data_IF_567671295605
#
_entry.id   IF_567671295605
#
_cell.length_a   1.000
_cell.length_b   1.000
_cell.length_c   1.000
_cell.angle_alpha   90.00
_cell.angle_beta   90.00
_cell.angle_gamma   90.00
#
_symmetry.space_group_name_H-M   'P 1'
#
loop_
_entity.id
_entity.type
_entity.pdbx_description
1 polymer ?
#
# COMPACT_ATOMS: atom_id res chain seq x y z
N UNK A 1 22.23 5.83 -19.32
CA UNK A 1 22.98 4.54 -19.87
C UNK A 1 22.59 3.15 -18.73
N UNK A 2 22.59 3.80 -17.10
CA UNK A 2 22.34 2.81 -16.33
C UNK A 2 20.79 2.34 -16.48
N UNK A 3 20.04 3.20 -16.48
CA UNK A 3 18.55 2.82 -16.38
C UNK A 3 18.24 1.52 -17.85
N UNK A 4 18.85 1.83 -18.96
CA UNK A 4 18.96 1.22 -20.14
C UNK A 4 19.52 -0.50 -19.90
N UNK A 5 21.02 0.20 -18.93
CA UNK A 5 21.70 -1.65 -18.52
C UNK A 5 20.27 -2.36 -17.54
N UNK A 6 19.97 -1.69 -16.64
CA UNK A 6 18.73 -1.90 -15.60
C UNK A 6 17.99 -3.01 -16.68
N UNK A 7 17.20 -2.01 -17.26
CA UNK A 7 16.37 -2.96 -18.29
C UNK A 7 16.60 -3.78 -18.95
N UNK A 8 17.90 -3.72 -19.65
CA UNK A 8 18.22 -5.04 -20.42
C UNK A 8 18.91 -6.21 -19.82
N UNK A 9 19.22 -5.88 -18.32
CA UNK A 9 19.34 -7.03 -16.82
C UNK A 9 17.97 -7.41 -17.15
N UNK A 10 16.76 -6.94 -16.27
CA UNK A 10 15.53 -7.45 -16.46
C UNK A 10 14.65 -7.89 -17.82
N UNK A 11 15.20 -7.79 -18.53
CA UNK A 11 14.08 -8.29 -20.07
C UNK A 11 14.96 -9.47 -20.33
N UNK A 12 16.28 -9.55 -19.93
CA UNK A 12 17.09 -11.13 -20.22
C UNK A 12 16.58 -12.08 -18.99
N UNK A 13 16.21 -11.24 -18.15
CA UNK A 13 15.69 -12.35 -17.25
C UNK A 13 13.96 -12.98 -17.32
N UNK A 14 13.46 -11.71 -17.26
CA UNK A 14 11.68 -11.66 -17.43
C UNK A 14 11.32 -11.69 -18.93
N UNK A 15 11.94 -12.54 -19.47
CA UNK A 15 11.28 -12.55 -21.08
C UNK A 15 10.95 -10.83 -21.65
N UNK A 16 9.76 -11.12 -22.13
CA UNK A 16 8.80 -10.38 -22.69
C UNK A 16 8.16 -9.42 -21.86
N UNK A 17 7.60 -9.62 -20.23
CA UNK A 17 7.29 -8.85 -19.28
C UNK A 17 7.51 -7.48 -19.23
N UNK A 18 6.99 -6.17 -19.16
CA UNK A 18 7.97 -5.13 -18.88
C UNK A 18 7.65 -5.08 -17.40
N UNK A 19 8.83 -4.64 -16.72
CA UNK A 19 8.66 -4.13 -15.01
C UNK A 19 7.42 -2.86 -14.91
N UNK A 20 6.55 -3.52 -13.86
CA UNK A 20 6.19 -2.32 -13.45
C UNK A 20 6.90 -0.46 -13.31
N UNK A 21 5.56 0.19 -13.10
CA UNK A 21 6.16 1.65 -13.39
C UNK A 21 7.04 1.89 -12.16
N UNK A 22 5.99 1.07 -10.47
CA UNK A 22 6.25 1.52 -9.52
C UNK A 22 7.80 0.81 -9.51
N UNK A 23 8.36 -0.84 -9.86
CA UNK A 23 9.24 -0.79 -9.98
C UNK A 23 10.61 -0.11 -10.38
N UNK A 24 9.86 0.54 -11.32
CA UNK A 24 11.02 1.19 -12.51
C UNK A 24 11.14 2.68 -11.66
N UNK A 25 10.17 3.35 -10.71
CA UNK A 25 10.67 4.13 -9.58
C UNK A 25 11.24 4.25 -8.48
N UNK A 26 11.31 3.08 -8.56
CA UNK A 26 11.89 2.62 -6.67
C UNK A 26 13.63 2.41 -7.59
N UNK A 27 13.59 1.85 -8.28
CA UNK A 27 15.26 1.45 -9.18
C UNK A 27 15.62 3.31 -9.43
N UNK A 28 14.58 4.19 -10.28
CA UNK A 28 15.75 5.51 -10.04
C UNK A 28 15.73 6.41 -9.05
N UNK A 29 14.93 5.85 -7.99
CA UNK A 29 15.33 6.44 -6.38
C UNK A 29 16.66 6.18 -6.18
N UNK A 30 16.62 4.67 -5.80
CA UNK A 30 17.99 3.71 -5.86
C UNK A 30 19.00 4.42 -6.14
N UNK A 31 19.09 4.24 -7.39
CA UNK A 31 19.92 5.12 -8.33
C UNK A 31 20.35 6.21 -8.05
N UNK A 32 19.54 7.44 -7.82
CA UNK A 32 19.87 8.96 -7.44
C UNK A 32 20.30 8.77 -5.72
N UNK A 33 19.81 7.63 -4.64
CA UNK A 33 20.23 7.85 -3.74
C UNK A 33 21.46 7.45 -3.62
N UNK A 34 21.79 6.41 -4.53
CA UNK A 34 23.32 5.90 -4.36
C UNK A 34 24.24 6.58 -5.10
N UNK A 35 23.75 7.34 -6.04
CA UNK A 35 24.96 8.51 -6.65
C UNK A 35 25.24 9.60 -5.70
N UNK A 36 24.23 10.05 -5.19
CA UNK A 36 24.51 11.15 -4.05
C UNK A 36 25.03 10.59 -3.19
N UNK A 37 24.87 9.44 -2.66
CA UNK A 37 26.07 9.27 -1.16
C UNK A 37 27.41 8.90 -1.96
N UNK A 38 27.78 8.37 -2.56
CA UNK A 38 29.10 8.14 -3.70
C UNK A 38 29.70 9.41 -3.83
N UNK A 39 28.75 10.61 -4.19
CA UNK A 39 29.66 12.08 -4.28
C UNK A 39 29.93 13.12 -2.95
N UNK A 40 29.15 12.21 -1.65
CA UNK A 40 29.91 12.93 -0.55
C UNK A 40 30.92 12.52 0.08
N UNK A 41 32.05 13.07 0.75
CA UNK A 41 33.41 13.00 0.84
C UNK A 41 33.54 12.30 2.33
N UNK A 42 34.12 10.81 1.66
CA UNK A 42 34.05 9.87 2.43
C UNK A 42 35.55 9.47 3.03
N UNK A 43 36.09 9.22 4.25
CA UNK A 43 37.51 8.41 4.10
C UNK A 43 38.55 9.25 3.67
N UNK A 44 39.41 8.73 3.49
CA UNK A 44 41.04 9.53 3.02
C UNK A 44 40.89 9.53 1.25
N UNK A 45 41.78 10.17 0.77
CA UNK A 45 41.96 10.80 -1.00
C UNK A 45 41.45 9.04 -1.76
N UNK A 46 42.12 7.66 -1.20
CA UNK A 46 42.12 7.13 -1.91
C UNK A 46 40.65 6.42 -1.92
N UNK A 47 40.20 6.47 -1.03
CA UNK A 47 38.62 5.67 -0.72
C UNK A 47 37.81 6.34 -1.22
N UNK A 48 38.14 8.20 -2.02
CA UNK A 48 37.47 9.15 -2.23
C UNK A 48 37.39 8.98 -3.64
N UNK A 49 38.33 8.50 -3.94
CA UNK A 49 38.60 8.02 -5.32
C UNK A 49 38.30 6.89 -5.78
N UNK A 50 38.17 5.92 -4.91
CA UNK A 50 37.71 4.34 -5.30
C UNK A 50 36.12 4.76 -5.69
N UNK A 51 35.16 5.42 -4.56
CA UNK A 51 34.30 5.99 -4.92
C UNK A 51 33.56 6.76 -5.79
N UNK A 52 34.24 7.73 -6.39
CA UNK A 52 34.27 8.49 -7.94
C UNK A 52 34.52 7.63 -8.76
N UNK A 53 35.35 6.54 -8.87
CA UNK A 53 35.69 5.49 -9.87
C UNK A 53 33.76 4.49 -9.96
N UNK A 54 33.69 4.12 -9.16
CA UNK A 54 31.95 3.56 -8.59
C UNK A 54 31.41 4.33 -8.88
N UNK A 55 30.67 5.44 -9.03
CA UNK A 55 29.48 6.62 -9.44
C UNK A 55 29.85 6.57 -11.18
N UNK A 56 30.91 6.31 -11.53
CA UNK A 56 31.33 6.89 -12.59
C UNK A 56 30.96 5.56 -13.66
N UNK A 57 31.35 4.30 -13.17
CA UNK A 57 30.82 3.17 -13.48
C UNK A 57 29.62 2.91 -13.45
N UNK A 58 28.79 3.19 -12.55
CA UNK A 58 27.50 3.21 -12.32
C UNK A 58 26.29 4.04 -13.22
N UNK A 59 27.21 5.10 -13.23
CA UNK A 59 26.42 6.03 -14.35
C UNK A 59 26.41 5.63 -15.99
N UNK A 60 27.64 4.69 -15.99
CA UNK A 60 27.93 4.50 -17.66
C UNK A 60 27.35 2.56 -17.49
N UNK A 61 26.45 1.83 -16.28
CA UNK A 61 26.05 0.83 -16.14
C UNK A 61 26.40 -0.05 -15.49
N UNK A 62 27.73 -0.06 -15.63
CA UNK A 62 28.63 -1.07 -15.10
C UNK A 62 28.82 -1.29 -13.91
N UNK A 63 28.05 -1.66 -13.34
CA UNK A 63 27.27 -2.44 -11.98
C UNK A 63 28.83 -2.95 -11.53
N UNK A 64 29.46 -4.09 -11.67
CA UNK A 64 30.46 -5.06 -11.95
C UNK A 64 31.87 -4.11 -11.47
N UNK A 65 31.95 -3.81 -12.43
CA UNK A 65 33.04 -2.62 -11.69
C UNK A 65 33.27 -1.60 -10.71
N UNK A 66 32.00 -0.81 -10.94
CA UNK A 66 31.45 -0.30 -9.70
C UNK A 66 31.70 -1.42 -8.52
N UNK A 67 30.88 -2.29 -8.14
CA UNK A 67 31.29 -3.02 -6.92
C UNK A 67 33.09 -3.62 -6.56
N UNK A 68 33.62 -3.75 -7.70
CA UNK A 68 34.90 -3.97 -7.48
C UNK A 68 35.73 -2.73 -6.91
N UNK A 69 35.36 -1.84 -7.19
CA UNK A 69 35.96 0.00 -6.65
C UNK A 69 35.56 -0.12 -5.79
N UNK A 70 34.27 -0.16 -4.80
CA UNK A 70 33.88 -0.27 -3.47
C UNK A 70 34.73 -1.02 -2.82
N UNK A 71 34.57 -2.52 -3.33
CA UNK A 71 34.94 -3.49 -3.08
C UNK A 71 36.52 -2.74 -1.88
N UNK A 72 37.35 -3.01 -3.35
CA UNK A 72 38.62 -2.08 -2.75
C UNK A 72 38.78 -0.99 -1.79
N UNK A 73 37.58 0.07 -1.60
CA UNK A 73 37.57 0.98 -0.83
C UNK A 73 37.16 0.70 0.62
N UNK A 74 36.44 -0.88 0.52
CA UNK A 74 36.60 -0.93 1.73
C UNK A 74 37.45 -2.25 2.66
N UNK A 75 38.60 -2.83 1.52
CA UNK A 75 39.78 -3.61 2.04
C UNK A 75 40.65 -2.49 2.06
N UNK A 76 40.54 -1.59 1.84
CA UNK A 76 41.26 -0.08 2.17
C UNK A 76 41.04 0.54 3.94
N UNK A 77 40.04 0.85 4.26
CA UNK A 77 39.46 1.19 5.19
C UNK A 77 39.76 0.03 5.96
N UNK A 78 39.90 -1.47 5.95
CA UNK A 78 40.34 -2.53 6.60
C UNK A 78 41.61 -2.61 6.95
N UNK A 79 42.48 -2.02 5.86
CA UNK A 79 43.88 -1.92 6.29
C UNK A 79 44.70 -3.37 6.88
N UNK A 80 44.14 -4.69 6.38
CA UNK A 80 44.72 -5.62 6.84
C UNK A 80 44.59 -6.40 8.22
N UNK A 81 43.56 -5.75 8.47
CA UNK A 81 43.54 -6.45 9.86
C UNK A 81 42.43 -7.36 10.05
N UNK A 82 42.75 -8.56 10.57
CA UNK A 82 41.71 -9.75 11.02
C UNK A 82 40.62 -9.63 11.82
N UNK A 83 40.97 -8.93 12.66
CA UNK A 83 39.72 -8.76 13.23
C UNK A 83 39.40 -7.36 13.37
N UNK A 84 38.50 -7.06 12.43
CA UNK A 84 37.63 -6.13 12.13
C UNK A 84 36.63 -5.53 13.88
N UNK A 85 36.65 -5.75 14.80
CA UNK A 85 36.04 -5.39 15.91
C UNK A 85 36.99 -4.97 17.33
N UNK A 86 38.07 -5.35 16.76
CA UNK A 86 39.35 -4.24 17.05
C UNK A 86 39.87 -3.07 16.70
N UNK A 87 39.22 -2.97 15.91
CA UNK A 87 39.19 -1.75 14.84
C UNK A 87 38.94 -0.35 16.14
N UNK A 88 39.08 0.55 15.77
CA UNK A 88 38.90 2.55 16.41
C UNK A 88 37.47 2.43 15.57
N UNK A 89 36.58 3.16 16.70
CA UNK A 89 35.17 2.98 15.60
C UNK A 89 34.98 4.03 14.77
N UNK A 90 35.50 5.23 14.31
CA UNK A 90 36.02 5.70 13.22
C UNK A 90 35.93 4.72 11.98
N UNK A 91 37.46 3.70 12.17
CA UNK A 91 37.29 2.41 10.88
C UNK A 91 36.44 1.86 10.77
N UNK A 92 35.45 1.28 11.79
CA UNK A 92 34.24 0.61 11.46
C UNK A 92 32.94 0.89 10.85
N UNK A 93 32.89 2.52 11.38
CA UNK A 93 31.89 3.05 10.26
C UNK A 93 32.38 3.47 9.25
N UNK A 94 33.55 3.69 9.14
CA UNK A 94 33.91 3.55 7.46
C UNK A 94 33.55 2.21 6.60
N UNK A 95 33.69 1.56 7.27
CA UNK A 95 33.61 0.00 6.78
C UNK A 95 31.78 -0.15 7.05
N UNK A 96 31.69 -0.20 7.36
CA UNK A 96 29.75 0.18 7.46
C UNK A 96 29.26 0.95 6.32
N UNK A 97 29.49 2.15 6.21
CA UNK A 97 29.45 2.74 5.42
C UNK A 97 29.28 2.11 3.40
N UNK A 98 30.86 1.70 3.58
CA UNK A 98 31.43 0.97 2.21
C UNK A 98 30.51 0.07 1.85
N UNK A 99 30.05 -1.12 3.12
CA UNK A 99 29.47 -2.02 2.96
C UNK A 99 27.45 -1.47 2.73
N UNK A 100 27.17 -0.45 3.04
CA UNK A 100 25.98 0.14 2.68
C UNK A 100 26.22 0.63 1.23
N UNK A 101 26.95 0.90 0.64
CA UNK A 101 27.17 1.67 -0.58
C UNK A 101 26.90 0.22 -1.76
N UNK A 102 27.58 -1.01 -1.31
CA UNK A 102 27.71 -2.11 -2.02
C UNK A 102 26.11 -2.58 -1.62
N UNK A 103 26.02 -2.88 -0.78
CA UNK A 103 24.36 -3.16 -0.69
C UNK A 103 23.40 -2.14 -1.17
N UNK A 104 23.54 -1.00 -1.45
CA UNK A 104 22.57 0.06 -2.43
C UNK A 104 22.83 -0.36 -3.76
N UNK A 105 24.47 -0.68 -4.27
CA UNK A 105 24.50 -0.92 -5.35
C UNK A 105 23.68 -1.90 -5.78
N UNK A 106 23.62 -3.29 -5.08
CA UNK A 106 22.92 -5.06 -5.01
C UNK A 106 21.76 -4.05 -5.41
N UNK A 107 21.08 -3.36 -5.01
CA UNK A 107 19.40 -3.18 -5.87
C UNK A 107 19.23 -2.55 -6.52
N UNK A 108 20.66 -2.19 -7.28
CA UNK A 108 20.28 -1.65 -8.63
C UNK A 108 20.26 -2.51 -10.09
N UNK A 109 20.60 -4.14 -9.31
CA UNK A 109 20.95 -5.90 -10.22
C UNK A 109 19.39 -6.00 -9.33
N UNK A 110 18.86 -6.45 -10.43
CA UNK A 110 17.25 -7.01 -10.60
C UNK A 110 17.38 -8.10 -10.16
N UNK A 111 17.49 -8.88 -8.93
CA UNK A 111 17.91 -10.32 -8.67
C UNK A 111 17.12 -10.49 -6.70
N UNK A 112 16.57 -11.93 -6.73
CA UNK A 112 16.16 -11.63 -5.14
C UNK A 112 17.83 -12.28 -4.59
N UNK A 113 18.90 -13.07 -5.12
CA UNK A 113 19.73 -13.08 -4.72
C UNK A 113 20.55 -11.70 -4.50
N UNK A 114 20.87 -10.50 -5.83
CA UNK A 114 22.05 -9.51 -4.93
C UNK A 114 21.10 -8.70 -3.47
N UNK A 115 19.54 -8.77 -2.96
CA UNK A 115 18.53 -8.21 -2.36
C UNK A 115 19.07 -9.22 -1.08
N UNK A 116 19.75 -10.44 -1.35
CA UNK A 116 20.06 -10.76 -0.43
C UNK A 116 21.09 -10.52 0.92
N UNK A 117 21.86 -10.36 -0.26
CA UNK A 117 23.56 -10.03 -0.32
C UNK A 117 23.47 -8.46 0.42
N UNK A 118 22.53 -7.22 -0.26
CA UNK A 118 22.60 -6.26 0.39
C UNK A 118 21.74 -6.38 1.89
N UNK A 119 21.18 -6.97 2.51
CA UNK A 119 20.83 -7.77 3.15
C UNK A 119 21.87 -8.20 4.53
N UNK A 120 22.41 -9.14 3.53
CA UNK A 120 23.80 -9.77 4.68
C UNK A 120 24.76 -8.21 4.78
N UNK A 121 24.98 -7.58 3.25
CA UNK A 121 26.26 -6.07 4.06
C UNK A 121 25.58 -5.32 4.71
N UNK A 122 24.25 -5.37 4.90
CA UNK A 122 24.03 -4.50 6.14
C UNK A 122 23.81 -4.97 7.76
N UNK A 123 23.74 -6.38 7.43
CA UNK A 123 23.73 -7.23 8.61
C UNK A 123 24.64 -7.30 9.66
N UNK A 124 25.91 -7.25 8.40
CA UNK A 124 27.79 -7.44 9.21
C UNK A 124 27.89 -5.96 9.71
N UNK A 125 27.00 -4.70 8.73
CA UNK A 125 27.90 -3.22 9.09
C UNK A 125 27.52 -3.26 10.13
N UNK A 126 25.93 -3.31 10.64
CA UNK A 126 24.96 -3.33 12.20
C UNK A 126 25.89 -4.22 13.32
N UNK A 127 26.51 -5.21 12.85
CA UNK A 127 27.44 -6.28 13.79
C UNK A 127 28.62 -5.65 14.39
N UNK A 128 29.36 -4.86 13.18
CA UNK A 128 30.74 -4.61 13.46
C UNK A 128 30.20 -3.15 13.83
N UNK A 129 29.81 -2.46 14.00
CA UNK A 129 29.25 -1.11 15.09
C UNK A 129 28.54 -1.51 15.82
N UNK A 130 27.84 -2.16 15.98
CA UNK A 130 27.64 -3.01 17.41
C UNK A 130 27.27 -1.88 19.01
N UNK A 131 27.34 -1.70 20.06
CA UNK A 131 27.12 -1.20 21.00
C UNK A 131 28.01 0.20 21.20
N UNK A 132 29.08 0.09 20.14
CA UNK A 132 30.29 1.46 19.91
C UNK A 132 29.40 2.77 19.55
N UNK A 133 28.11 2.30 18.57
CA UNK A 133 27.47 3.68 18.32
C UNK A 133 26.52 2.84 17.69
N UNK A 134 25.56 2.85 18.80
CA UNK A 134 24.15 1.66 18.67
C UNK A 134 22.99 2.53 18.26
N UNK A 135 22.75 3.81 17.31
CA UNK A 135 21.81 4.15 16.88
C UNK A 135 22.54 4.07 15.05
N UNK A 136 24.10 4.03 14.77
CA UNK A 136 24.22 3.65 13.47
C UNK A 136 24.01 2.12 13.41
N UNK A 137 24.01 1.34 14.51
CA UNK A 137 24.17 -0.33 14.14
C UNK A 137 22.09 -0.28 14.05
N UNK A 138 21.26 0.34 14.48
CA UNK A 138 20.25 -0.06 14.84
C UNK A 138 19.91 0.58 13.22
N UNK A 139 20.04 1.77 12.61
CA UNK A 139 20.15 2.24 11.27
C UNK A 139 20.50 1.09 10.05
N UNK A 140 21.54 0.65 10.30
CA UNK A 140 22.29 -0.79 9.41
C UNK A 140 21.00 -2.28 9.57
N UNK A 141 20.84 -1.89 10.96
CA UNK A 141 19.96 -3.47 11.03
C UNK A 141 18.34 -3.16 10.39
N UNK A 142 17.78 -1.84 10.53
CA UNK A 142 16.53 -1.17 9.45
C UNK A 142 16.50 -1.85 8.44
N UNK A 143 17.70 -0.78 7.65
CA UNK A 143 18.31 -1.17 6.07
C UNK A 143 18.36 -2.75 5.86
N UNK A 144 18.64 -3.66 6.61
CA UNK A 144 18.81 -5.15 6.78
C UNK A 144 17.18 -5.44 6.53
N UNK A 145 16.27 -5.42 7.27
CA UNK A 145 14.82 -5.51 7.20
C UNK A 145 14.23 -5.04 6.05
N UNK A 146 14.34 -3.76 6.11
CA UNK A 146 14.07 -3.27 4.61
C UNK A 146 14.44 -3.84 3.58
N UNK A 147 15.82 -4.44 2.86
CA UNK A 147 16.12 -5.05 2.01
C UNK A 147 15.39 -6.81 1.62
N UNK A 148 15.56 -6.89 2.98
CA UNK A 148 14.88 -8.58 3.11
C UNK A 148 13.53 -8.28 2.49
N UNK A 149 12.03 -7.59 3.20
CA UNK A 149 11.08 -7.05 2.79
C UNK A 149 11.21 -7.00 1.30
N UNK A 150 11.98 -6.25 0.72
CA UNK A 150 11.40 -5.90 -0.90
C UNK A 150 12.13 -7.32 -1.96
N UNK A 151 12.75 -8.15 -1.48
CA UNK A 151 12.32 -9.42 -1.74
C UNK A 151 11.29 -10.01 -2.45
N UNK A 152 10.22 -9.35 -1.26
CA UNK A 152 9.06 -10.16 -1.45
C UNK A 152 8.04 -9.44 -2.19
N UNK A 153 8.30 -7.94 -2.05
CA UNK A 153 7.86 -6.81 -2.97
C UNK A 153 8.43 -6.71 -4.28
N UNK A 154 9.13 -6.93 -4.92
CA UNK A 154 9.93 -7.18 -6.01
C UNK A 154 10.05 -8.50 -6.72
N UNK A 155 10.11 -9.56 -6.40
CA UNK A 155 10.04 -10.96 -6.53
C UNK A 155 8.57 -11.79 -5.88
N UNK A 156 7.90 -11.21 -5.57
CA UNK A 156 6.73 -11.99 -5.07
C UNK A 156 7.34 -13.00 -3.80
N UNK A 157 6.05 -13.80 -3.24
CA UNK A 157 6.24 -14.76 -2.04
C UNK A 157 5.92 -14.17 -0.82
N UNK A 158 6.17 -15.00 0.19
CA UNK A 158 6.47 -14.51 1.40
C UNK A 158 7.86 -14.45 2.26
N UNK A 159 8.65 -14.87 1.84
CA UNK A 159 9.93 -15.35 2.54
C UNK A 159 10.78 -13.94 2.99
N UNK A 160 10.59 -12.87 2.12
CA UNK A 160 11.34 -11.60 2.23
C UNK A 160 10.64 -10.95 3.59
N UNK A 161 9.66 -10.76 3.61
CA UNK A 161 8.80 -10.77 4.94
C UNK A 161 8.85 -11.88 6.04
N UNK A 162 8.75 -13.10 6.06
CA UNK A 162 9.31 -14.00 7.13
C UNK A 162 10.43 -13.40 7.65
N UNK A 163 11.42 -13.31 6.66
CA UNK A 163 13.16 -12.85 7.15
C UNK A 163 13.21 -11.55 7.68
N UNK A 164 12.41 -10.64 7.52
CA UNK A 164 12.69 -9.20 7.73
C UNK A 164 11.86 -9.22 9.34
N UNK A 165 10.84 -9.45 9.44
CA UNK A 165 9.87 -9.62 11.03
C UNK A 165 10.32 -10.14 12.21
N UNK A 166 11.42 -10.85 12.12
CA UNK A 166 12.21 -11.63 13.68
C UNK A 166 13.56 -10.33 13.20
N UNK A 167 14.13 -9.80 12.29
CA UNK A 167 14.94 -8.62 12.49
C UNK A 167 14.27 -7.42 12.96
N UNK A 168 13.10 -6.90 13.20
CA UNK A 168 12.28 -5.96 13.22
C UNK A 168 12.21 -6.21 14.34
N UNK A 169 11.65 -7.00 15.29
CA UNK A 169 11.16 -7.43 16.49
C UNK A 169 12.28 -7.35 17.65
N UNK A 170 13.44 -7.54 16.99
CA UNK A 170 14.82 -7.95 17.94
C UNK A 170 15.32 -6.35 17.72
N UNK A 171 15.51 -5.43 17.01
CA UNK A 171 15.28 -3.86 17.31
C UNK A 171 14.11 -3.22 18.07
N UNK A 172 13.05 -3.99 18.15
CA UNK A 172 12.39 -2.92 18.89
C UNK A 172 12.50 -3.46 20.70
N UNK A 173 13.45 -4.77 20.51
CA UNK A 173 13.33 -5.20 22.39
C UNK A 173 14.61 -4.21 22.54
N UNK A 174 15.32 -3.12 21.62
CA UNK A 174 16.71 -2.78 22.53
C UNK A 174 16.31 -1.46 21.94
N UNK A 175 15.06 -0.18 21.99
CA UNK A 175 14.58 0.73 21.93
C UNK A 175 13.49 1.21 22.74
N UNK A 176 13.82 2.46 23.57
CA UNK A 176 12.75 3.09 24.65
C UNK A 176 11.70 3.80 23.26
N UNK A 177 10.33 3.55 23.87
CA UNK A 177 9.59 4.76 23.04
C UNK A 177 10.40 5.72 23.20
N UNK A 178 10.08 6.63 24.63
CA UNK A 178 10.42 7.73 24.77
C UNK A 178 12.01 8.48 24.11
N UNK A 179 12.76 7.45 24.72
CA UNK A 179 13.98 7.92 24.53
C UNK A 179 14.63 7.83 22.81
N UNK A 180 13.97 6.83 22.26
CA UNK A 180 14.29 6.71 20.90
C UNK A 180 12.67 6.85 20.08
N UNK A 181 12.01 7.94 20.35
CA UNK A 181 10.80 7.71 20.11
C UNK A 181 10.88 7.55 18.58
N UNK A 182 11.44 8.30 17.43
CA UNK A 182 11.67 8.34 15.92
C UNK A 182 12.04 7.11 15.67
N UNK A 183 13.06 6.43 16.25
CA UNK A 183 13.35 5.53 16.12
C UNK A 183 12.62 4.05 15.97
N UNK A 184 11.73 4.07 17.29
CA UNK A 184 10.74 2.95 17.35
C UNK A 184 9.71 3.30 16.75
N UNK A 185 9.06 4.34 16.51
CA UNK A 185 7.97 4.33 15.72
C UNK A 185 8.92 4.11 14.12
N UNK A 186 9.78 4.38 13.04
CA UNK A 186 10.11 3.81 12.84
C UNK A 186 10.68 2.67 11.69
N UNK A 187 10.60 1.46 13.45
CA UNK A 187 10.58 0.09 13.62
C UNK A 187 8.92 -0.37 13.68
N UNK A 188 8.62 0.31 14.24
CA UNK A 188 6.57 -0.03 14.48
C UNK A 188 6.26 0.15 12.97
N UNK A 189 6.48 1.21 12.03
CA UNK A 189 6.14 1.20 10.75
C UNK A 189 6.59 -0.02 9.95
N UNK A 190 7.92 0.13 9.81
CA UNK A 190 8.14 -1.48 8.52
C UNK A 190 7.58 -2.75 9.08
N UNK A 191 7.71 -2.92 10.55
CA UNK A 191 7.41 -3.86 11.31
C UNK A 191 5.71 -4.16 10.76
N UNK A 192 4.79 -2.71 11.07
CA UNK A 192 3.25 -3.21 10.39
C UNK A 192 2.98 -3.10 8.53
N UNK A 193 4.17 -2.32 8.42
CA UNK A 193 4.32 -2.40 6.54
C UNK A 193 4.37 -3.88 6.10
N UNK A 194 5.42 -4.83 6.73
CA UNK A 194 5.80 -6.47 6.69
C UNK A 194 4.25 -7.35 6.60
N UNK A 195 3.59 -6.97 7.95
CA UNK A 195 2.65 -7.50 8.25
C UNK A 195 1.21 -7.54 7.45
N UNK A 196 1.65 -6.40 7.09
CA UNK A 196 0.18 -6.34 6.39
C UNK A 196 0.26 -6.53 5.03
N UNK A 197 1.84 -6.59 4.49
CA UNK A 197 1.83 -7.38 3.25
C UNK A 197 2.18 -8.71 3.03
N UNK A 198 2.13 -9.61 4.09
CA UNK A 198 2.22 -11.19 4.44
C UNK A 198 0.90 -11.10 4.68
N UNK A 199 -0.38 -10.58 5.54
CA UNK A 199 -1.43 -10.63 5.76
C UNK A 199 -2.05 -10.98 4.33
N UNK A 200 -1.58 -9.72 3.30
CA UNK A 200 -2.50 -10.18 2.29
C UNK A 200 -2.11 -11.19 1.17
N UNK A 201 -1.16 -11.71 1.32
CA UNK A 201 -0.22 -12.73 0.84
C UNK A 201 -0.75 -14.26 1.09
N UNK A 202 -1.35 -14.31 2.71
CA UNK A 202 -1.93 -15.18 3.55
C UNK A 202 -3.31 -15.48 4.02
N UNK A 203 -3.35 -14.49 4.00
CA UNK A 203 -5.05 -14.24 4.08
C UNK A 203 -5.17 -13.93 5.96
N UNK A 204 -4.42 -14.00 6.33
CA UNK A 204 -4.14 -14.17 8.00
C UNK A 204 -4.90 -12.61 8.80
N UNK A 205 -5.84 -12.71 8.73
CA UNK A 205 -6.51 -11.22 9.56
C UNK A 205 -5.97 -11.25 10.62
N UNK A 206 -5.03 -12.25 11.62
CA UNK A 206 -4.52 -11.96 12.81
C UNK A 206 -3.08 -10.96 12.74
N UNK A 207 -2.31 -11.12 11.47
CA UNK A 207 -1.34 -10.07 11.22
C UNK A 207 -1.82 -9.07 10.97
N UNK A 208 -3.03 -8.91 10.36
CA UNK A 208 -3.54 -7.33 10.16
C UNK A 208 -3.94 -6.83 11.50
N UNK A 209 -4.45 -7.61 12.09
CA UNK A 209 -4.56 -6.70 13.97
C UNK A 209 -3.06 -6.65 14.74
N UNK A 210 -2.61 -7.34 14.36
CA UNK A 210 -1.02 -7.03 14.59
C UNK A 210 -0.06 -5.65 13.69
N UNK A 211 -0.42 -5.64 13.16
CA UNK A 211 0.38 -4.39 12.45
C UNK A 211 -0.50 -3.52 12.95
N UNK A 212 -1.77 -3.53 13.18
CA UNK A 212 -2.58 -2.07 13.84
C UNK A 212 -2.17 -2.12 14.78
N UNK A 213 -1.75 -2.59 15.58
CA UNK A 213 -1.35 -2.61 17.02
C UNK A 213 0.22 -2.00 16.64
N UNK A 214 1.06 -2.25 16.16
CA UNK A 214 2.50 -1.73 16.01
C UNK A 214 2.25 0.02 15.60
N UNK A 215 1.33 0.12 14.41
CA UNK A 215 0.79 1.48 14.13
C UNK A 215 0.41 1.98 15.06
N UNK A 216 -0.86 1.61 15.90
CA UNK A 216 -0.66 2.15 16.95
C UNK A 216 0.38 2.67 18.56
N UNK A 217 1.40 1.98 18.46
CA UNK A 217 2.60 2.23 19.10
C UNK A 217 3.31 2.93 18.57
N UNK A 218 3.76 2.73 17.65
CA UNK A 218 4.39 3.87 16.66
C UNK A 218 4.06 5.15 16.67
N UNK A 219 2.20 5.41 17.08
CA UNK A 219 2.20 6.97 17.21
C UNK A 219 1.88 7.32 18.49
N UNK A 220 2.13 6.44 19.46
CA UNK A 220 1.72 7.13 20.77
C UNK A 220 2.53 8.51 21.55
N UNK A 221 3.83 7.95 20.80
CA UNK A 221 4.40 9.53 21.68
C UNK A 221 5.20 10.40 20.22
N UNK A 222 5.13 9.71 19.24
CA UNK A 222 5.23 10.37 17.78
C UNK A 222 4.88 11.62 17.73
N UNK A 223 5.25 12.91 17.52
CA UNK A 223 4.52 13.74 17.39
C UNK A 223 4.47 14.53 15.76
N UNK A 224 3.69 15.27 15.40
CA UNK A 224 3.77 15.07 13.79
C UNK A 224 4.85 16.29 13.43
N UNK A 225 5.42 17.41 14.18
CA UNK A 225 5.98 18.25 14.15
C UNK A 225 7.90 17.66 14.13
N UNK A 226 8.17 16.65 14.99
CA UNK A 226 9.47 16.14 15.37
C UNK A 226 9.89 15.27 13.78
N UNK A 227 8.49 14.12 13.56
CA UNK A 227 8.86 13.52 12.34
C UNK A 227 7.78 13.58 11.31
N UNK A 228 7.13 14.47 10.52
CA UNK A 228 6.11 14.78 9.81
C UNK A 228 5.67 13.46 8.31
N UNK A 229 7.09 13.37 8.09
CA UNK A 229 6.94 11.90 7.03
C UNK A 229 6.34 10.45 7.66
N UNK A 230 7.26 9.80 8.60
CA UNK A 230 6.52 8.86 8.91
C UNK A 230 5.51 9.43 10.20
N UNK A 231 4.57 10.27 11.17
CA UNK A 231 3.84 10.68 11.48
C UNK A 231 2.57 10.14 10.45
N UNK A 232 2.99 10.86 9.24
CA UNK A 232 1.50 10.67 8.18
C UNK A 232 1.55 8.89 7.28
N UNK A 233 2.56 8.86 7.27
CA UNK A 233 2.76 7.25 7.12
C UNK A 233 2.02 6.17 7.89
N UNK A 234 2.75 6.21 9.12
CA UNK A 234 1.66 5.56 10.21
C UNK A 234 0.04 6.24 10.45
N UNK A 235 -0.04 7.32 10.22
CA UNK A 235 -1.50 7.44 10.53
C UNK A 235 -2.65 6.69 8.91
N UNK A 236 -2.14 6.89 7.88
CA UNK A 236 -2.25 6.52 6.36
C UNK A 236 -2.44 4.99 6.60
N UNK A 237 -1.84 4.24 7.37
CA UNK A 237 -1.62 2.95 7.31
C UNK A 237 -2.51 2.26 8.30
N UNK A 238 -2.02 3.07 9.79
CA UNK A 238 -3.56 2.83 10.89
C UNK A 238 -4.64 2.78 10.38
N UNK A 239 -5.88 4.09 9.55
CA UNK A 239 -6.60 4.17 8.75
C UNK A 239 -7.03 3.22 7.88
N UNK A 240 -6.22 2.89 7.32
CA UNK A 240 -6.47 2.13 6.26
C UNK A 240 -6.48 0.54 6.73
N UNK A 241 -6.02 0.10 7.94
CA UNK A 241 -6.20 -0.98 8.52
C UNK A 241 -7.19 -1.38 9.52
N UNK A 242 -7.59 -0.03 9.81
CA UNK A 242 -8.89 0.29 10.50
C UNK A 242 -10.00 -0.26 9.87
N UNK A 243 -10.07 0.77 8.45
CA UNK A 243 -10.78 0.55 7.70
C UNK A 243 -11.16 -1.36 7.24
N UNK A 244 -10.10 -1.42 6.80
CA UNK A 244 -10.05 -3.16 6.12
C UNK A 244 -10.56 -4.34 7.34
N UNK A 245 -10.19 -3.79 8.63
CA UNK A 245 -10.43 -4.65 9.87
C UNK A 245 -12.02 -4.51 10.27
N UNK A 246 -12.29 -3.59 10.24
CA UNK A 246 -13.57 -2.54 10.85
C UNK A 246 -14.61 -3.07 9.77
N UNK A 247 -14.53 -3.39 8.16
CA UNK A 247 -15.53 -3.80 7.45
C UNK A 247 -15.69 -5.43 7.74
N UNK A 248 -14.36 -6.17 7.67
CA UNK A 248 -14.28 -7.40 7.39
C UNK A 248 -15.04 -8.25 8.94
N UNK A 249 -14.91 -7.56 10.31
CA UNK A 249 -15.12 -7.81 11.40
C UNK A 249 -16.11 -7.25 11.87
N UNK A 250 -17.22 -6.64 10.93
CA UNK A 250 -18.01 -5.52 11.10
C UNK A 250 -17.58 -4.98 12.50
N UNK A 251 -16.65 -4.18 12.92
CA UNK A 251 -16.49 -3.54 14.36
C UNK A 251 -16.37 -1.72 14.17
N UNK A 252 -17.11 -1.47 14.53
CA UNK A 252 -17.73 -0.02 14.27
C UNK A 252 -16.96 0.78 14.82
N UNK A 253 -16.12 0.36 16.12
CA UNK A 253 -14.95 1.25 16.86
C UNK A 253 -14.02 1.48 15.84
N UNK A 254 -13.70 0.55 14.87
CA UNK A 254 -12.40 0.69 14.22
C UNK A 254 -12.42 1.31 12.77
N UNK A 255 -13.99 1.15 12.77
CA UNK A 255 -14.40 2.77 11.71
C UNK A 255 -14.14 4.37 12.29
N UNK A 256 -14.40 4.34 13.97
CA UNK A 256 -14.68 5.68 13.99
C UNK A 256 -13.42 5.60 14.24
N UNK A 257 -12.38 4.80 14.76
CA UNK A 257 -11.07 5.02 14.70
C UNK A 257 -10.60 5.52 13.62
N UNK A 258 -10.42 5.03 12.50
CA UNK A 258 -10.00 4.88 11.09
C UNK A 258 -10.36 6.43 10.77
N UNK A 259 -11.93 6.79 10.84
CA UNK A 259 -12.41 7.97 10.61
C UNK A 259 -11.51 9.17 11.96
N UNK A 260 -12.13 8.79 12.94
CA UNK A 260 -10.82 10.23 13.85
C UNK A 260 -9.34 9.69 12.99
N UNK A 261 -8.95 9.09 12.51
CA UNK A 261 -7.29 9.20 12.28
C UNK A 261 -7.16 9.62 11.19
N UNK A 262 -7.72 9.88 10.13
CA UNK A 262 -7.64 10.11 9.08
C UNK A 262 -8.17 11.90 9.19
N UNK A 263 -9.28 11.91 9.72
CA UNK A 263 -9.37 13.39 9.95
C UNK A 263 -8.48 14.64 11.03
N UNK A 264 -7.57 13.96 11.79
CA UNK A 264 -6.69 14.20 12.21
C UNK A 264 -5.49 14.50 11.22
N UNK A 265 -4.95 13.46 10.37
CA UNK A 265 -4.28 14.02 9.51
C UNK A 265 -4.52 14.49 8.28
N UNK A 266 -5.71 14.83 7.70
CA UNK A 266 -6.21 15.41 6.57
C UNK A 266 -6.36 16.96 7.37
N UNK A 267 -6.50 17.16 8.60
CA UNK A 267 -7.07 18.84 9.30
C UNK A 267 -5.47 19.19 9.45
N UNK A 268 -3.82 18.50 8.92
CA UNK A 268 -2.43 19.29 9.51
C UNK A 268 -1.76 18.93 7.90
N UNK A 269 -2.25 17.85 6.74
CA UNK A 269 -1.68 17.81 5.50
C UNK A 269 -2.22 18.65 4.43
N UNK A 270 -1.92 19.43 3.83
CA UNK A 270 -2.54 20.39 3.12
C UNK A 270 -2.33 19.24 1.69
N UNK A 271 -3.77 19.63 0.82
CA UNK A 271 -3.29 18.78 -0.77
C UNK A 271 -2.30 19.33 -1.69
N UNK A 272 -1.69 20.41 -1.43
CA UNK A 272 -1.02 20.91 -2.03
C UNK A 272 0.38 20.26 -1.92
N UNK A 273 0.89 19.52 -0.88
CA UNK A 273 2.01 18.69 -0.31
C UNK A 273 2.05 17.30 -0.77
N UNK A 274 1.11 16.86 -1.03
CA UNK A 274 0.98 15.47 -1.67
C UNK A 274 -0.07 14.94 -2.23
N UNK A 275 -0.96 15.46 -3.24
CA UNK A 275 -2.13 15.37 -4.00
C UNK A 275 -2.61 13.90 -3.78
N UNK A 276 -1.69 13.19 -4.36
CA UNK A 276 -2.27 11.67 -4.21
C UNK A 276 -2.27 10.90 -3.15
N UNK A 277 -2.05 11.16 -1.94
CA UNK A 277 -1.71 10.49 -0.63
C UNK A 277 -3.24 11.03 -0.23
N UNK A 278 -3.27 12.78 -0.18
CA UNK A 278 -4.09 13.09 0.18
C UNK A 278 -5.75 12.74 -0.54
N UNK A 279 -6.08 12.83 -2.02
CA UNK A 279 -6.89 11.60 -2.42
C UNK A 279 -6.88 10.75 -2.12
N UNK A 280 -5.92 9.70 -1.60
CA UNK A 280 -6.02 8.43 -0.95
C UNK A 280 -6.77 8.61 0.60
N UNK A 281 -6.39 9.49 1.32
CA UNK A 281 -6.74 9.44 2.74
C UNK A 281 -8.07 10.27 2.37
N UNK A 282 -8.66 10.79 1.68
CA UNK A 282 -10.12 11.44 1.82
C UNK A 282 -10.99 10.31 1.00
N UNK A 283 -10.12 9.64 0.13
CA UNK A 283 -11.04 8.14 -0.27
C UNK A 283 -11.35 7.37 1.18
N UNK A 284 -10.54 6.62 1.89
CA UNK A 284 -10.56 5.92 2.64
C UNK A 284 -11.52 6.88 4.12
N UNK A 285 -11.51 7.55 3.92
CA UNK A 285 -12.26 7.80 5.39
C UNK A 285 -13.68 8.39 4.82
N UNK A 286 -13.66 8.09 3.44
CA UNK A 286 -15.50 8.14 3.06
C UNK A 286 -15.76 6.74 2.84
N UNK A 287 -15.33 6.10 2.47
CA UNK A 287 -15.28 4.58 2.91
C UNK A 287 -15.94 3.84 4.47
N UNK A 288 -15.02 4.70 5.04
CA UNK A 288 -15.57 4.11 6.61
C UNK A 288 -16.78 5.21 6.87
N UNK A 289 -17.09 6.12 7.10
CA UNK A 289 -18.20 7.21 6.18
C UNK A 289 -19.50 6.64 6.07
N UNK A 290 -19.27 6.08 4.64
CA UNK A 290 -20.09 5.08 3.79
C UNK A 290 -20.62 4.32 4.93
N UNK A 291 -19.55 3.16 5.17
CA UNK A 291 -19.90 1.72 6.48
C UNK A 291 -20.62 2.03 7.20
N UNK A 292 -20.26 3.24 8.41
CA UNK A 292 -20.79 3.78 9.59
C UNK A 292 -22.00 3.87 9.22
N UNK A 293 -22.67 5.02 8.24
CA UNK A 293 -23.80 5.61 7.83
C UNK A 293 -24.75 4.35 7.59
N UNK A 294 -24.27 3.43 6.66
CA UNK A 294 -24.91 2.29 6.02
C UNK A 294 -25.68 1.87 7.34
N UNK A 295 -24.68 1.03 8.28
CA UNK A 295 -25.00 0.45 9.59
C UNK A 295 -25.64 0.95 10.84
N UNK A 296 -25.71 2.15 10.77
CA UNK A 296 -26.28 3.02 11.65
C UNK A 296 -26.92 4.44 11.01
N UNK A 297 -28.24 3.67 9.99
CA UNK A 297 -29.05 4.69 9.46
C UNK A 297 -28.54 6.31 9.01
N UNK A 298 -27.11 6.47 9.87
CA UNK A 298 -27.09 8.16 9.88
C UNK A 298 -26.37 8.71 8.70
N UNK A 299 -27.45 9.68 8.14
CA UNK A 299 -27.99 10.39 6.71
C UNK A 299 -26.66 11.59 6.35
N UNK A 300 -25.91 11.84 7.84
CA UNK A 300 -24.91 12.85 8.05
C UNK A 300 -23.69 12.15 7.56
N UNK A 301 -23.35 11.08 8.09
CA UNK A 301 -21.95 10.24 7.88
C UNK A 301 -22.17 10.06 6.54
N UNK A 302 -23.73 9.54 5.64
CA UNK A 302 -23.48 9.40 4.28
C UNK A 302 -23.11 10.35 3.48
N UNK A 303 -23.86 12.22 3.76
CA UNK A 303 -23.66 12.77 3.06
C UNK A 303 -22.08 13.28 3.23
N UNK A 304 -21.26 13.10 4.19
CA UNK A 304 -19.72 13.24 4.01
C UNK A 304 -19.17 12.49 3.46
N UNK A 305 -19.76 11.17 3.33
CA UNK A 305 -19.03 10.03 2.54
C UNK A 305 -18.86 10.37 0.71
N UNK A 306 -20.44 10.97 0.21
CA UNK A 306 -20.39 11.39 -0.86
C UNK A 306 -19.77 12.71 -1.23
N UNK A 307 -19.97 13.45 -0.61
CA UNK A 307 -18.76 14.68 -0.94
C UNK A 307 -17.26 14.31 -0.84
N UNK A 308 -17.17 13.55 -0.01
CA UNK A 308 -15.66 12.73 0.14
C UNK A 308 -15.01 12.46 -1.10
N UNK A 309 -16.49 11.24 -1.49
CA UNK A 309 -15.97 10.52 -2.85
C UNK A 309 -15.75 11.27 -4.40
N UNK A 310 -17.05 12.79 -4.20
CA UNK A 310 -17.07 13.26 -5.16
C UNK A 310 -15.76 14.39 -5.44
N UNK A 311 -15.40 14.60 -4.62
CA UNK A 311 -13.83 15.24 -4.16
C UNK A 311 -12.75 14.22 -5.16
N UNK A 312 -12.60 12.99 -4.50
CA UNK A 312 -12.06 11.91 -4.78
C UNK A 312 -12.25 11.89 -6.64
N UNK A 313 -13.28 11.68 -6.86
CA UNK A 313 -13.95 11.38 -8.52
C UNK A 313 -13.36 12.27 -9.48
N UNK A 314 -14.00 13.38 -9.27
CA UNK A 314 -13.47 15.11 -9.81
C UNK A 314 -11.72 15.03 -9.90
N UNK A 315 -10.76 14.52 -8.97
CA UNK A 315 -10.19 14.63 -8.88
C UNK A 315 -9.05 13.37 -10.06
N UNK A 316 -9.92 12.16 -10.37
CA UNK A 316 -9.10 10.99 -11.10
C UNK A 316 -9.65 11.27 -12.59
N UNK A 317 -8.22 10.90 -13.27
CA UNK A 317 -8.34 11.22 -14.45
C UNK A 317 -8.76 9.99 -14.88
N UNK A 318 -10.36 9.90 -15.44
CA UNK A 318 -10.88 8.49 -16.28
C UNK A 318 -10.41 8.35 -17.40
N UNK A 319 -9.61 8.76 -18.40
CA UNK A 319 -8.97 8.32 -19.71
C UNK A 319 -7.09 7.44 -19.39
N UNK A 320 -7.11 8.28 -18.21
CA UNK A 320 -5.75 7.73 -17.70
C UNK A 320 -6.04 6.28 -16.59
N UNK A 321 -6.62 6.38 -15.45
CA UNK A 321 -7.09 5.59 -14.69
C UNK A 321 -8.83 4.83 -14.82
N UNK A 322 -9.34 4.38 -15.75
CA UNK A 322 -10.87 4.33 -16.39
C UNK A 322 -11.02 2.88 -14.67
N UNK A 323 -10.78 2.28 -14.61
CA UNK A 323 -11.44 1.17 -13.56
C UNK A 323 -11.63 1.95 -11.84
N UNK A 324 -10.28 3.09 -11.78
CA UNK A 324 -10.22 3.87 -11.00
C UNK A 324 -11.44 4.67 -10.26
N UNK A 325 -11.66 4.82 -11.51
CA UNK A 325 -12.74 6.25 -11.89
C UNK A 325 -14.29 5.15 -11.36
N UNK A 326 -14.48 4.29 -12.24
CA UNK A 326 -15.53 3.65 -11.99
C UNK A 326 -15.82 3.05 -10.66
N UNK A 327 -14.58 2.62 -9.88
CA UNK A 327 -14.65 2.39 -8.65
C UNK A 327 -15.30 3.39 -7.49
N UNK A 328 -15.15 4.56 -7.62
CA UNK A 328 -15.64 5.42 -7.28
C UNK A 328 -17.04 6.09 -7.59
N UNK A 329 -17.18 6.05 -8.83
CA UNK A 329 -18.88 5.93 -9.13
C UNK A 329 -19.85 4.79 -8.73
N UNK A 330 -19.26 3.60 -8.46
CA UNK A 330 -20.19 2.33 -7.62
C UNK A 330 -20.02 2.75 -6.50
N UNK A 331 -19.10 3.15 -5.82
CA UNK A 331 -18.91 3.48 -4.15
C UNK A 331 -20.11 4.46 -4.04
N UNK A 332 -19.98 5.78 -4.77
CA UNK A 332 -20.73 7.36 -4.72
C UNK A 332 -22.39 6.16 -5.12
N UNK A 333 -22.64 5.73 -5.78
CA UNK A 333 -24.08 4.65 -5.99
C UNK A 333 -24.34 4.40 -5.03
N UNK A 334 -23.42 2.88 -4.32
CA UNK A 334 -23.93 2.45 -3.39
C UNK A 334 -24.53 3.56 -1.80
N UNK A 335 -23.55 4.72 -1.45
CA UNK A 335 -24.01 5.48 -1.17
C UNK A 335 -25.53 6.45 -1.18
N UNK A 336 -25.66 6.67 -2.93
CA UNK A 336 -27.05 7.19 -2.56
C UNK A 336 -27.99 6.53 -2.85
N UNK A 337 -27.88 5.26 -3.09
CA UNK A 337 -28.66 4.16 -2.51
C UNK A 337 -29.03 4.23 -1.03
N UNK A 338 -28.10 4.05 -0.06
CA UNK A 338 -28.13 4.33 0.82
C UNK A 338 -28.82 5.28 1.73
N UNK A 339 -28.73 6.54 0.63
CA UNK A 339 -29.46 7.96 0.77
C UNK A 339 -30.71 8.13 0.86
N UNK A 340 -30.74 7.55 -0.52
CA UNK A 340 -32.07 7.23 -0.77
C UNK A 340 -33.22 6.51 -0.26
N UNK A 341 -32.81 5.32 0.66
CA UNK A 341 -33.84 4.58 1.59
C UNK A 341 -34.86 5.62 2.28
N UNK A 342 -33.85 7.15 2.33
CA UNK A 342 -34.14 7.71 3.77
C UNK A 342 -35.31 8.93 2.92
N UNK A 343 -34.91 9.25 1.95
CA UNK A 343 -35.15 10.83 1.26
C UNK A 343 -36.50 10.19 0.80
N UNK A 344 -37.39 10.75 0.66
CA UNK A 344 -39.05 11.10 0.23
C UNK A 344 -38.73 10.73 -1.34
N UNK A 345 -38.15 11.62 -1.90
CA UNK A 345 -37.87 11.92 -3.30
C UNK A 345 -37.13 10.87 -4.04
N UNK A 346 -37.87 10.47 -5.28
CA UNK A 346 -37.21 9.53 -6.30
C UNK A 346 -35.56 9.88 -6.80
N UNK A 347 -35.75 11.03 -7.04
CA UNK A 347 -34.46 11.54 -7.50
C UNK A 347 -33.23 11.05 -7.00
N UNK A 348 -32.73 10.68 -5.86
CA UNK A 348 -31.48 10.25 -5.20
C UNK A 348 -31.34 8.92 -5.40
N UNK A 349 -31.66 8.20 -5.48
CA UNK A 349 -32.29 6.96 -5.74
C UNK A 349 -31.91 6.84 -7.82
N UNK A 350 -32.69 7.41 -8.29
CA UNK A 350 -32.29 7.63 -9.65
C UNK A 350 -30.76 8.24 -10.03
N UNK A 351 -30.41 9.15 -9.21
CA UNK A 351 -28.78 9.16 -9.27
C UNK A 351 -27.88 7.89 -8.76
N UNK A 352 -28.44 7.15 -7.75
CA UNK A 352 -27.66 5.88 -7.74
C UNK A 352 -27.81 5.55 -8.89
N UNK A 353 -29.11 4.86 -9.59
CA UNK A 353 -28.81 4.01 -10.63
C UNK A 353 -28.34 4.96 -12.18
N UNK A 354 -28.20 6.37 -12.22
CA UNK A 354 -26.99 7.03 -13.10
C UNK A 354 -25.60 6.58 -12.81
N UNK A 355 -24.79 6.27 -11.19
CA UNK A 355 -23.72 6.50 -10.92
C UNK A 355 -23.35 5.00 -11.35
N UNK A 356 -23.65 4.03 -10.71
CA UNK A 356 -23.79 2.74 -11.18
C UNK A 356 -23.52 2.18 -12.76
N UNK A 357 -24.67 3.07 -13.59
CA UNK A 357 -24.17 3.02 -14.79
C UNK A 357 -22.97 3.42 -15.50
N UNK A 358 -22.38 4.12 -14.78
CA UNK A 358 -21.34 5.07 -15.33
C UNK A 358 -20.79 4.32 -15.03
N UNK A 359 -20.35 3.45 -13.58
CA UNK A 359 -19.49 2.57 -13.46
C UNK A 359 -19.06 1.37 -14.47
N UNK A 360 -20.24 1.02 -15.03
CA UNK A 360 -20.69 0.05 -15.62
C UNK A 360 -20.27 -0.44 -17.07
N UNK A 361 -19.58 1.26 -17.80
CA UNK A 361 -18.99 1.68 -18.37
C UNK A 361 -17.56 1.44 -19.01
N UNK A 362 -17.17 1.37 -17.43
CA UNK A 362 -15.82 0.40 -17.50
C UNK A 362 -15.46 -0.69 -16.75
N UNK A 363 -16.46 -0.43 -16.05
CA UNK A 363 -16.51 -2.77 -15.30
C UNK A 363 -17.35 -3.30 -16.29
N UNK A 364 -16.84 -3.58 -17.52
CA UNK A 364 -17.01 -4.45 -18.90
C UNK A 364 -17.41 -5.99 -18.39
N UNK A 365 -18.47 -6.69 -18.91
CA UNK A 365 -18.62 -7.94 -18.10
C UNK A 365 -17.93 -8.76 -18.97
N UNK A 366 -16.80 -8.54 -20.28
CA UNK A 366 -15.32 -9.37 -21.10
C UNK A 366 -14.18 -9.55 -20.47
N UNK A 367 -14.04 -8.40 -20.09
CA UNK A 367 -12.79 -7.87 -18.81
C UNK A 367 -12.59 -7.77 -17.20
N UNK A 368 -13.67 -7.33 -17.18
CA UNK A 368 -13.85 -7.32 -15.63
C UNK A 368 -15.52 -7.55 -14.64
N UNK A 369 -15.42 -9.11 -15.26
CA UNK A 369 -16.93 -9.60 -14.99
C UNK A 369 -17.22 -9.84 -13.10
N UNK A 370 -16.72 -9.73 -12.89
CA UNK A 370 -16.93 -9.54 -11.04
C UNK A 370 -17.51 -8.55 -10.95
N UNK A 371 -16.35 -7.35 -11.09
CA UNK A 371 -16.98 -6.20 -10.93
C UNK A 371 -18.09 -5.42 -11.41
N UNK A 372 -18.95 -6.11 -12.61
CA UNK A 372 -19.75 -6.02 -13.37
C UNK A 372 -20.49 -6.52 -12.99
N UNK A 373 -20.39 -7.96 -12.47
CA UNK A 373 -21.45 -8.29 -11.58
C UNK A 373 -22.12 -7.56 -10.69
N UNK A 374 -20.71 -7.69 -9.86
CA UNK A 374 -21.05 -6.90 -8.13
C UNK A 374 -21.71 -5.29 -8.78
N UNK A 375 -21.27 -4.76 -9.35
CA UNK A 375 -21.65 -3.49 -9.71
C UNK A 375 -23.52 -3.20 -10.28
N UNK A 376 -23.85 -4.23 -11.47
CA UNK A 376 -24.54 -4.45 -11.98
C UNK A 376 -25.80 -4.73 -11.22
N UNK A 377 -25.53 -5.82 -9.70
CA UNK A 377 -26.07 -6.35 -9.16
C UNK A 377 -26.90 -5.01 -8.01
N UNK A 378 -25.70 -3.93 -7.55
CA UNK A 378 -26.24 -3.05 -7.20
C UNK A 378 -26.74 -1.65 -7.99
N UNK A 379 -26.97 -2.12 -9.19
CA UNK A 379 -27.60 -0.95 -9.49
C UNK A 379 -29.23 -1.51 -9.42
N UNK A 380 -29.24 -3.06 -10.21
CA UNK A 380 -30.64 -3.72 -9.76
C UNK A 380 -31.13 -3.80 -8.80
N UNK A 381 -30.74 -3.58 -7.42
CA UNK A 381 -31.37 -3.32 -6.28
C UNK A 381 -31.97 -1.65 -5.75
N UNK A 382 -31.19 -0.66 -6.62
CA UNK A 382 -31.18 0.58 -6.44
C UNK A 382 -32.29 0.45 -7.57
N UNK A 383 -32.89 0.02 -8.76
CA UNK A 383 -34.17 -0.03 -9.59
C UNK A 383 -35.07 -0.26 -8.77
N UNK A 384 -35.21 -1.75 -7.99
CA UNK A 384 -36.12 -2.27 -7.51
C UNK A 384 -36.65 -1.12 -5.91
N UNK A 385 -35.42 -0.66 -6.24
CA UNK A 385 -35.99 0.54 -4.39
C UNK A 385 -37.12 1.42 -5.06
N UNK A 386 -36.33 1.88 -6.62
CA UNK A 386 -37.21 2.82 -7.38
C UNK A 386 -38.15 2.41 -7.61
N UNK A 387 -38.74 1.05 -8.10
CA UNK A 387 -39.71 0.02 -9.04
C UNK A 387 -41.19 0.48 -7.27
N UNK A 388 -40.38 0.32 -6.33
CA UNK A 388 -41.11 -0.06 -4.95
C UNK A 388 -42.20 1.15 -4.70
N UNK A 389 -40.80 2.64 -4.74
CA UNK A 389 -41.92 3.56 -4.35
C UNK A 389 -42.41 3.95 -5.40
N UNK A 390 -42.73 3.64 -6.88
CA UNK A 390 -43.35 4.49 -7.70
C UNK A 390 -44.34 3.28 -8.61
N UNK A 391 -43.94 2.26 -7.82
CA UNK A 391 -44.70 0.89 -8.34
C UNK A 391 -45.11 0.62 -9.34
N UNK A 392 -43.64 0.58 -9.85
CA UNK A 392 -43.00 0.46 -11.44
C UNK A 392 -43.02 -0.73 -11.65
N UNK A 393 -44.06 -2.04 -12.01
CA UNK A 393 -43.85 -3.48 -12.01
C UNK A 393 -42.69 -3.78 -13.59
N UNK A 394 -42.53 -3.01 -14.13
CA UNK A 394 -41.48 -3.08 -15.84
C UNK A 394 -40.13 -2.58 -15.01
N UNK A 395 -39.99 -2.02 -14.25
CA UNK A 395 -39.06 -1.80 -13.50
C UNK A 395 -38.23 -2.57 -12.98
N UNK A 396 -39.04 -3.66 -11.89
CA UNK A 396 -38.92 -4.35 -11.41
C UNK A 396 -38.52 -6.08 -11.99
N UNK A 397 -39.16 -5.87 -12.83
CA UNK A 397 -38.95 -7.03 -13.79
C UNK A 397 -37.63 -7.11 -14.69
N UNK A 398 -37.11 -5.28 -14.75
CA UNK A 398 -35.89 -5.40 -15.37
C UNK A 398 -35.00 -5.72 -14.51
N UNK A 399 -34.84 -5.01 -13.34
CA UNK A 399 -34.24 -5.41 -11.88
C UNK A 399 -33.86 -6.85 -12.02
N UNK A 400 -34.83 -7.39 -11.90
CA UNK A 400 -34.59 -9.16 -11.53
C UNK A 400 -33.74 -9.42 -12.66
N UNK A 401 -34.07 -9.19 -13.93
CA UNK A 401 -33.38 -9.77 -15.01
C UNK A 401 -31.75 -9.39 -14.90
N UNK A 402 -31.77 -8.08 -14.67
CA UNK A 402 -30.52 -7.74 -14.29
C UNK A 402 -29.89 -8.57 -13.57
N UNK A 403 -30.31 -8.81 -12.18
CA UNK A 403 -29.89 -9.38 -11.21
C UNK A 403 -29.61 -11.11 -11.57
N UNK A 404 -30.27 -11.67 -12.59
CA UNK A 404 -30.10 -13.11 -12.78
C UNK A 404 -28.27 -12.93 -13.48
N UNK A 405 -28.50 -11.80 -14.60
CA UNK A 405 -27.32 -12.09 -15.26
C UNK A 405 -26.34 -12.00 -14.55
N UNK A 406 -26.10 -10.47 -13.46
CA UNK A 406 -25.20 -10.64 -12.92
C UNK A 406 -24.81 -11.85 -11.67
N UNK A 407 -25.64 -12.84 -11.61
CA UNK A 407 -25.24 -13.67 -10.80
C UNK A 407 -24.85 -15.19 -11.95
N UNK A 408 -25.50 -15.02 -12.77
CA UNK A 408 -25.02 -16.29 -14.28
C UNK A 408 -23.80 -15.44 -14.65
N UNK A 409 -22.92 -14.36 -14.66
CA UNK A 409 -21.78 -13.76 -14.86
C UNK A 409 -20.94 -14.55 -13.79
N UNK A 410 -21.15 -13.73 -12.69
CA UNK A 410 -19.93 -14.12 -11.24
C UNK A 410 -20.06 -15.57 -11.25
N UNK A 411 -20.76 -16.74 -11.37
CA UNK A 411 -21.04 -18.32 -11.66
C UNK A 411 -19.61 -18.70 -12.26
N UNK A 412 -19.78 -17.68 -13.75
CA UNK A 412 -18.95 -18.36 -15.02
C UNK A 412 -17.75 -17.90 -14.96
N UNK A 413 -17.19 -17.03 -13.70
CA UNK A 413 -16.19 -15.97 -13.97
C UNK A 413 -14.82 -17.10 -12.54
N UNK A 414 -13.97 -16.73 -13.03
CA UNK A 414 -12.51 -17.76 -12.41
C UNK A 414 -12.41 -16.77 -11.11
N UNK A 415 -12.37 -17.53 -10.10
CA UNK A 415 -13.22 -17.37 -8.32
C UNK A 415 -14.44 -16.57 -7.70
N UNK A 416 -14.96 -16.54 -9.07
CA UNK A 416 -16.76 -16.35 -8.60
C UNK A 416 -17.50 -16.84 -7.58
N UNK A 417 -16.92 -18.03 -7.51
CA UNK A 417 -18.09 -18.89 -6.69
C UNK A 417 -18.58 -17.89 -5.56
N UNK A 418 -18.25 -17.41 -4.35
CA UNK A 418 -18.39 -16.38 -3.21
C UNK A 418 -19.12 -15.23 -3.83
N UNK A 419 -18.65 -14.70 -4.88
CA UNK A 419 -19.73 -13.78 -5.21
C UNK A 419 -20.95 -14.09 -5.67
N UNK A 420 -21.54 -15.34 -6.74
CA UNK A 420 -22.23 -15.84 -7.22
C UNK A 420 -23.28 -16.67 -5.98
N UNK A 421 -22.47 -16.86 -4.43
CA UNK A 421 -23.42 -17.59 -3.81
C UNK A 421 -23.95 -16.12 -2.63
N UNK A 422 -23.34 -15.00 -3.17
CA UNK A 422 -24.08 -13.52 -2.30
C UNK A 422 -24.82 -13.13 -3.44
N UNK A 423 -25.08 -12.85 -4.53
CA UNK A 423 -26.07 -12.62 -5.46
C UNK A 423 -27.19 -13.26 -5.85
N UNK A 424 -26.72 -14.67 -5.33
CA UNK A 424 -27.76 -15.88 -5.41
C UNK A 424 -28.71 -15.16 -3.71
N UNK A 425 -28.38 -14.98 -2.42
CA UNK A 425 -29.05 -14.40 -1.76
C UNK A 425 -30.21 -13.51 -2.08
N UNK A 426 -29.42 -12.50 -2.69
CA UNK A 426 -29.68 -11.02 -3.03
C UNK A 426 -30.93 -11.53 -4.16
N UNK A 427 -30.95 -12.41 -5.41
CA UNK A 427 -31.57 -12.30 -5.87
C UNK A 427 -32.77 -12.90 -5.27
N UNK A 428 -32.85 -14.07 -4.60
CA UNK A 428 -33.95 -14.51 -3.55
C UNK A 428 -34.67 -13.49 -3.48
N UNK A 429 -33.87 -12.41 -2.31
CA UNK A 429 -34.64 -11.35 -1.45
C UNK A 429 -35.56 -10.40 -2.89
N UNK A 430 -34.59 -10.02 -3.73
CA UNK A 430 -35.31 -9.29 -4.81
C UNK A 430 -36.56 -10.17 -5.58
N UNK A 431 -36.58 -10.89 -5.82
CA UNK A 431 -37.31 -11.96 -6.19
C UNK A 431 -38.68 -11.94 -4.95
N UNK A 432 -38.67 -11.96 -4.27
CA UNK A 432 -39.86 -12.27 -3.00
C UNK A 432 -40.43 -10.48 -3.30
N UNK A 433 -39.37 -9.78 -3.60
CA UNK A 433 -39.91 -8.14 -3.63
C UNK A 433 -40.79 -7.85 -5.07
N UNK A 434 -40.00 -8.15 -6.12
CA UNK A 434 -40.82 -7.78 -7.23
C UNK A 434 -42.21 -8.53 -6.83
N UNK A 435 -42.48 -10.38 -6.68
CA UNK A 435 -43.35 -10.53 -6.42
C UNK A 435 -44.63 -10.21 -5.91
N UNK A 436 -44.47 -9.28 -4.60
CA UNK A 436 -45.04 -8.40 -4.21
C UNK A 436 -45.37 -7.21 -4.83
N UNK A 437 -44.89 -6.57 -5.57
CA UNK A 437 -45.44 -5.27 -6.19
C UNK A 437 -45.98 -5.88 -7.32
N UNK A 438 -45.90 -7.54 -8.12
CA UNK A 438 -46.68 -7.89 -9.78
C UNK A 438 -47.85 -8.46 -9.14
N UNK A 439 -47.70 -9.08 -7.98
CA UNK A 439 -48.93 -9.73 -7.47
C UNK A 439 -50.01 -9.13 -6.84
N UNK A 440 -49.68 -7.66 -6.45
CA UNK A 440 -50.75 -6.41 -5.69
C UNK A 440 -51.06 -5.74 -7.15
#
# INVERSE_FOLDING_TARGET
MAMAAMMADWLRRAGTALPSDALLNRKATDFLALTTRLSAPLGDDEIRRLRQEAATAIAAGRFAEADKSLAQAELHAIGGSTDLSALPLERRLLIGENRADRASLSFLRTTAEAYREAAARHGEASALIGLAAIDRSREAALEQAKALARISEDFGGRDGYDAAIPVLRRLLEGLDSLADTIAFAGVQDALAAALDKLAALTGDAKLLGEALAHCRAGLEDLRHDEAPALWRALKLRLGRLAVNLGVSQKDDNLLEEAVATYATALAVWKRSDDEARWLEAEHMISRARATLGRRRSDLSLLERAFNGLNRVSQATDRSRTPLRWAELQDQMGGVLAAMGERYSEPVVIEEAIAAFAAALEEYRQDRAPLLWAQTSANQAEAMLQLARRNKDRTLAQQALTQLMAATQTAGQAANGGAVAADLQKRLGAAGATATKLIGG
#
